data_IF_393274896392
#
_entry.id   IF_393274896392
#
_cell.length_a   1.000
_cell.length_b   1.000
_cell.length_c   1.000
_cell.angle_alpha   90.00
_cell.angle_beta   90.00
_cell.angle_gamma   90.00
#
_symmetry.space_group_name_H-M   'P 1'
#
loop_
_entity.id
_entity.type
_entity.pdbx_description
1 polymer ?
#
# COMPACT_ATOMS: atom_id res chain seq x y z
N UNK A 1 -23.80 21.74 -15.30
CA UNK A 1 -23.50 20.68 -14.20
C UNK A 1 -22.09 20.67 -13.65
N UNK A 2 -21.25 21.89 -13.48
CA UNK A 2 -19.99 22.47 -13.05
C UNK A 2 -19.12 23.22 -12.16
N UNK A 3 -20.30 24.12 -12.33
CA UNK A 3 -20.04 25.17 -10.80
C UNK A 3 -19.71 24.71 -9.48
N UNK A 4 -20.54 23.94 -9.30
CA UNK A 4 -20.49 23.54 -7.51
C UNK A 4 -19.23 22.87 -6.87
N UNK A 5 -17.77 22.55 -7.59
CA UNK A 5 -16.20 22.50 -7.15
C UNK A 5 -16.12 23.31 -5.91
N UNK A 6 -15.89 24.67 -6.57
CA UNK A 6 -14.54 25.65 -6.54
C UNK A 6 -14.94 26.11 -5.29
N UNK A 7 -16.19 26.17 -4.15
CA UNK A 7 -16.03 27.07 -3.29
C UNK A 7 -15.54 26.36 -2.35
N UNK A 8 -15.77 25.07 -2.21
CA UNK A 8 -15.69 24.52 -0.82
C UNK A 8 -13.51 24.20 -0.42
N UNK A 9 -12.78 24.58 -1.40
CA UNK A 9 -11.12 24.45 -1.39
C UNK A 9 -10.62 26.06 -0.23
N UNK A 10 -11.62 26.81 -0.42
CA UNK A 10 -11.09 27.93 0.19
C UNK A 10 -11.25 28.10 1.98
N UNK A 11 -12.01 27.26 2.36
CA UNK A 11 -12.79 27.37 3.41
C UNK A 11 -11.73 26.52 4.88
N UNK A 12 -10.97 25.79 3.88
CA UNK A 12 -9.87 24.70 4.74
C UNK A 12 -8.53 24.86 4.59
N UNK A 13 -8.54 26.16 4.28
CA UNK A 13 -6.83 26.52 4.63
C UNK A 13 -6.58 27.82 5.71
N UNK A 14 -7.62 28.23 6.29
CA UNK A 14 -7.55 28.53 7.67
C UNK A 14 -7.37 27.97 8.64
N UNK A 15 -8.22 26.98 8.77
CA UNK A 15 -8.19 26.10 10.61
C UNK A 15 -6.64 25.69 10.56
N UNK A 16 -5.71 25.51 9.84
CA UNK A 16 -4.06 24.53 10.33
C UNK A 16 -3.06 25.88 10.18
N UNK A 17 -3.57 27.00 10.93
CA UNK A 17 -2.56 27.95 10.77
C UNK A 17 -2.82 28.67 12.19
N UNK A 18 -3.08 27.99 13.07
CA UNK A 18 -3.37 28.42 14.66
C UNK A 18 -2.85 27.83 15.47
N UNK A 19 -1.99 26.62 15.50
CA UNK A 19 -1.33 25.81 16.39
C UNK A 19 -0.06 25.76 16.60
N UNK A 20 0.70 27.13 16.45
CA UNK A 20 2.24 27.16 16.77
C UNK A 20 2.25 28.30 17.72
N UNK A 21 1.73 27.73 18.81
CA UNK A 21 2.17 28.97 20.76
C UNK A 21 1.76 27.54 21.53
N UNK A 22 2.63 27.00 22.21
CA UNK A 22 2.30 27.09 23.75
C UNK A 22 4.03 26.39 24.30
N UNK A 23 4.77 26.28 25.21
CA UNK A 23 5.16 27.97 26.11
C UNK A 23 6.29 27.36 26.33
N UNK A 24 6.85 27.97 26.68
CA UNK A 24 8.45 27.53 27.41
C UNK A 24 8.19 28.40 29.15
N UNK A 25 8.53 27.33 30.32
CA UNK A 25 9.11 27.77 31.46
C UNK A 25 9.62 27.26 31.78
N UNK A 26 11.40 27.68 31.88
CA UNK A 26 12.54 27.57 32.10
C UNK A 26 12.57 27.93 34.00
N UNK A 27 12.13 26.89 35.07
CA UNK A 27 12.32 26.71 36.63
C UNK A 27 14.15 26.83 37.18
N UNK A 28 14.67 27.69 37.72
CA UNK A 28 16.01 28.06 38.53
C UNK A 28 15.61 26.97 39.57
N UNK A 29 16.30 25.91 39.46
CA UNK A 29 16.82 24.77 40.94
C UNK A 29 18.41 25.11 41.02
N UNK A 30 18.17 26.01 42.15
CA UNK A 30 19.45 26.10 43.23
C UNK A 30 19.51 24.87 44.13
N UNK A 31 20.49 24.04 43.88
CA UNK A 31 20.80 23.26 45.02
C UNK A 31 22.08 23.28 45.46
N UNK A 32 22.48 23.57 46.53
CA UNK A 32 23.84 23.12 47.40
C UNK A 32 23.97 21.92 47.95
N UNK A 33 25.16 21.40 47.77
CA UNK A 33 26.17 20.44 48.60
C UNK A 33 26.55 19.56 48.17
N UNK A 34 27.87 19.76 48.77
CA UNK A 34 29.18 18.48 49.15
C UNK A 34 30.31 18.02 48.18
N UNK A 35 31.13 17.66 48.13
CA UNK A 35 32.21 17.31 47.21
C UNK A 35 32.43 15.84 48.37
N UNK A 36 31.73 14.93 47.55
CA UNK A 36 32.90 13.47 48.08
C UNK A 36 33.74 12.95 46.42
N UNK A 37 34.85 12.61 47.40
CA UNK A 37 35.90 12.20 46.97
C UNK A 37 35.22 10.47 46.03
N UNK A 38 35.82 10.95 44.91
CA UNK A 38 35.51 9.60 43.81
C UNK A 38 36.75 8.81 44.15
N UNK A 39 36.57 7.55 44.57
CA UNK A 39 37.22 6.32 44.25
C UNK A 39 37.68 5.86 42.58
N UNK A 40 38.83 5.61 42.13
CA UNK A 40 38.97 5.56 40.78
C UNK A 40 38.54 3.97 40.34
N UNK A 41 37.63 4.18 39.78
CA UNK A 41 36.66 3.07 38.82
C UNK A 41 37.80 2.84 37.49
N UNK A 42 38.15 1.36 37.37
CA UNK A 42 38.25 0.99 36.14
C UNK A 42 37.63 1.07 35.34
N UNK A 43 38.13 1.95 34.24
CA UNK A 43 37.03 2.34 32.84
C UNK A 43 36.76 1.16 32.00
N UNK A 44 35.67 -0.30 31.97
CA UNK A 44 35.76 -1.62 31.32
C UNK A 44 36.42 -0.65 29.81
N UNK A 45 37.22 -1.74 29.10
CA UNK A 45 37.82 -1.86 28.34
C UNK A 45 36.44 -1.79 26.86
N UNK A 46 36.60 -0.95 26.29
CA UNK A 46 35.26 -0.98 25.21
C UNK A 46 35.08 -2.53 24.42
N UNK A 47 34.37 -3.35 24.88
CA UNK A 47 33.87 -4.12 23.58
C UNK A 47 34.27 -4.26 22.27
N UNK A 48 35.11 -4.72 21.63
CA UNK A 48 35.24 -4.55 20.28
C UNK A 48 33.60 -4.53 19.39
N UNK A 49 33.13 -3.60 19.08
CA UNK A 49 31.14 -3.66 18.11
C UNK A 49 31.90 -4.35 16.90
N UNK A 50 31.15 -5.71 17.08
CA UNK A 50 31.03 -6.53 15.46
C UNK A 50 31.27 -5.26 14.64
N UNK A 51 31.69 -5.75 13.13
CA UNK A 51 31.79 -5.19 12.28
C UNK A 51 30.16 -5.23 11.57
N UNK A 52 29.32 -4.10 11.46
CA UNK A 52 28.65 -3.64 10.70
C UNK A 52 28.16 -5.03 9.42
N UNK A 53 27.55 -5.87 9.52
CA UNK A 53 27.00 -6.91 8.37
C UNK A 53 26.42 -5.88 7.45
N UNK A 54 27.86 -5.77 6.08
CA UNK A 54 27.04 -4.98 5.33
C UNK A 54 26.01 -5.39 4.29
N UNK A 55 23.88 -5.28 4.26
CA UNK A 55 23.23 -5.70 4.39
C UNK A 55 23.26 -5.52 2.73
N UNK A 56 23.24 -6.59 1.73
CA UNK A 56 23.21 -6.10 0.04
C UNK A 56 21.64 -5.56 -0.22
N UNK A 57 22.10 -4.22 -0.91
CA UNK A 57 20.56 -4.04 -1.40
C UNK A 57 19.47 -4.81 -1.93
N UNK A 58 18.79 -5.78 -1.35
CA UNK A 58 17.41 -6.33 -2.08
C UNK A 58 16.86 -5.44 -2.97
N UNK A 59 16.36 -5.65 -4.40
CA UNK A 59 15.82 -4.82 -4.76
C UNK A 59 14.07 -5.38 -4.61
N UNK A 60 13.56 -4.32 -4.54
CA UNK A 60 11.97 -4.74 -3.86
C UNK A 60 11.53 -5.57 -5.18
N UNK A 61 10.88 -6.38 -5.15
CA UNK A 61 9.18 -7.48 -5.50
C UNK A 61 8.22 -7.58 -5.14
N UNK A 62 7.62 -7.76 -6.07
CA UNK A 62 6.10 -7.78 -6.12
C UNK A 62 5.78 -9.10 -6.52
N UNK A 63 4.47 -9.84 -6.06
CA UNK A 63 4.16 -11.12 -6.22
C UNK A 63 2.41 -11.39 -5.57
N UNK A 64 1.85 -11.73 -6.73
CA UNK A 64 0.42 -12.04 -6.53
C UNK A 64 0.42 -13.91 -5.16
N UNK A 65 -0.09 -13.61 -4.02
CA UNK A 65 -0.15 -14.24 -3.29
C UNK A 65 -1.35 -15.62 -3.32
N UNK A 66 -2.28 -14.84 -3.47
CA UNK A 66 -3.44 -15.50 -3.35
C UNK A 66 -4.70 -15.13 -4.80
N UNK A 67 -5.40 -15.64 -5.60
CA UNK A 67 -6.66 -14.99 -6.27
C UNK A 67 -7.32 -16.59 -7.09
N UNK A 68 -8.84 -16.35 -6.87
CA UNK A 68 -9.10 -17.39 -7.59
C UNK A 68 -8.78 -17.49 -9.40
N UNK A 69 -9.18 -18.38 -9.72
CA UNK A 69 -8.64 -18.84 -11.23
C UNK A 69 -10.11 -18.47 -12.09
N UNK A 70 -11.30 -18.66 -11.51
CA UNK A 70 -12.33 -18.78 -12.11
C UNK A 70 -13.32 -18.00 -11.22
N UNK A 71 -13.98 -17.08 -11.37
CA UNK A 71 -15.70 -16.83 -10.12
C UNK A 71 -16.86 -16.36 -11.24
N UNK A 72 -17.71 -16.38 -10.80
CA UNK A 72 -19.29 -16.33 -11.12
C UNK A 72 -19.33 -14.80 -11.55
N UNK A 73 -19.66 -14.40 -12.66
CA UNK A 73 -20.06 -12.94 -13.15
C UNK A 73 -21.06 -12.09 -11.66
N UNK A 74 -20.77 -11.26 -11.59
CA UNK A 74 -21.25 -10.43 -10.76
C UNK A 74 -20.91 -10.92 -9.20
N UNK A 75 -20.41 -12.13 -8.83
CA UNK A 75 -19.48 -12.21 -7.36
C UNK A 75 -18.36 -11.51 -7.19
N UNK A 76 -18.12 -11.33 -5.92
CA UNK A 76 -16.98 -10.51 -5.31
C UNK A 76 -16.19 -11.48 -5.11
N UNK A 77 -14.72 -11.71 -5.64
CA UNK A 77 -13.72 -12.46 -5.35
C UNK A 77 -12.17 -11.41 -4.62
N UNK A 78 -11.28 -12.34 -4.00
CA UNK A 78 -10.66 -11.44 -3.52
C UNK A 78 -9.32 -11.54 -4.34
N UNK A 79 -8.03 -10.82 -4.29
CA UNK A 79 -6.84 -10.79 -4.64
C UNK A 79 -5.81 -10.11 -3.55
N UNK A 80 -4.95 -11.14 -3.01
CA UNK A 80 -3.87 -10.76 -2.00
C UNK A 80 -2.60 -10.66 -2.90
N UNK A 81 -1.66 -10.13 -2.54
CA UNK A 81 -0.42 -9.45 -2.83
C UNK A 81 0.94 -9.36 -1.46
N UNK A 82 1.80 -9.59 -1.84
CA UNK A 82 2.75 -9.16 -1.04
C UNK A 82 4.17 -8.12 -2.14
N UNK A 83 4.55 -7.25 -1.54
CA UNK A 83 5.47 -5.85 -1.73
C UNK A 83 6.69 -6.74 -0.89
N UNK A 84 7.81 -7.24 -1.04
CA UNK A 84 8.70 -7.63 -0.73
C UNK A 84 10.69 -6.85 -1.23
N UNK A 85 10.94 -7.22 -0.36
CA UNK A 85 12.89 -6.69 -0.67
C UNK A 85 12.93 -5.36 0.01
N UNK A 86 14.16 -5.10 0.10
CA UNK A 86 14.97 -3.48 0.10
C UNK A 86 15.17 -3.34 2.04
N UNK A 87 16.19 -2.51 1.96
CA UNK A 87 15.43 -2.06 3.45
C UNK A 87 14.31 -1.36 3.57
N UNK A 88 13.38 -1.52 5.09
CA UNK A 88 12.13 -0.53 5.04
C UNK A 88 12.08 0.46 4.48
N UNK A 89 11.01 0.35 3.15
CA UNK A 89 10.80 1.44 2.43
C UNK A 89 9.41 2.36 2.13
N UNK A 90 9.30 2.90 2.06
CA UNK A 90 7.72 4.03 1.72
C UNK A 90 7.01 2.93 0.23
N UNK A 91 6.37 2.51 0.36
CA UNK A 91 5.01 2.05 -0.08
C UNK A 91 4.01 3.37 -0.33
N UNK A 92 4.27 4.25 -1.77
CA UNK A 92 3.19 5.54 -1.54
C UNK A 92 1.92 4.47 -2.36
N UNK A 93 1.99 3.79 -3.18
CA UNK A 93 0.87 3.49 -4.04
C UNK A 93 0.99 2.31 -4.33
N UNK A 94 -0.09 1.26 -4.06
CA UNK A 94 -0.61 -0.27 -4.43
C UNK A 94 -1.71 -0.69 -4.54
N UNK A 95 -2.16 -1.13 -6.07
CA UNK A 95 -3.34 -1.35 -6.33
C UNK A 95 -3.33 -2.91 -6.82
N UNK A 96 -4.41 -3.46 -7.34
CA UNK A 96 -4.25 -4.45 -8.73
C UNK A 96 -5.01 -3.45 -9.80
N UNK A 97 -4.11 -3.74 -11.09
CA UNK A 97 -4.24 -3.21 -12.59
C UNK A 97 -5.38 -4.49 -13.38
N UNK A 98 -6.33 -3.91 -13.73
CA UNK A 98 -6.95 -5.02 -14.90
C UNK A 98 -7.67 -4.60 -16.12
N UNK A 99 -8.46 -5.56 -16.75
CA UNK A 99 -8.86 -5.45 -18.19
C UNK A 99 -9.06 -6.77 -18.88
N UNK A 100 -9.93 -6.23 -19.81
CA UNK A 100 -10.20 -7.65 -20.99
C UNK A 100 -9.40 -8.07 -21.72
N UNK A 101 -7.95 -7.17 -21.93
CA UNK A 101 -7.20 -7.62 -23.02
C UNK A 101 -6.36 -7.93 -22.12
N UNK A 102 -5.25 -9.29 -22.33
CA UNK A 102 -3.76 -9.36 -22.30
C UNK A 102 -3.12 -8.12 -22.74
N UNK A 103 -2.13 -8.07 -21.31
CA UNK A 103 -1.40 -6.55 -21.96
C UNK A 103 0.15 -7.27 -22.17
N UNK A 104 1.28 -6.48 -23.13
CA UNK A 104 2.30 -6.12 -23.18
C UNK A 104 3.70 -5.72 -22.43
N UNK A 105 2.60 -5.80 -21.16
CA UNK A 105 3.64 -4.85 -20.24
C UNK A 105 3.73 -3.52 -20.30
N UNK A 106 2.42 -2.77 -21.21
CA UNK A 106 2.31 -1.47 -21.25
C UNK A 106 0.63 -1.45 -20.51
N UNK A 107 1.14 -0.40 -19.01
CA UNK A 107 -0.12 -0.02 -18.35
C UNK A 107 -1.52 0.18 -18.74
N UNK A 108 -1.59 0.71 -20.09
CA UNK A 108 -3.26 1.01 -20.80
C UNK A 108 -3.71 -0.09 -20.76
N UNK A 109 -2.82 -1.18 -21.05
CA UNK A 109 -3.70 -2.61 -21.79
C UNK A 109 -5.34 -2.76 -20.35
N UNK A 110 -4.95 -2.06 -19.08
CA UNK A 110 -5.27 -2.18 -17.92
C UNK A 110 -6.17 -0.93 -17.45
N UNK A 111 -7.18 -0.73 -17.89
CA UNK A 111 -7.83 0.94 -17.76
C UNK A 111 -8.46 0.95 -16.40
N UNK A 112 -8.99 -0.48 -15.81
CA UNK A 112 -9.60 -0.01 -14.14
C UNK A 112 -8.52 -0.65 -13.15
N UNK A 113 -8.76 0.06 -11.92
CA UNK A 113 -8.22 -0.51 -10.78
C UNK A 113 -8.92 -0.42 -9.70
N UNK A 114 -8.09 -1.48 -8.96
CA UNK A 114 -8.43 -1.55 -7.41
C UNK A 114 -8.51 -0.13 -6.76
N UNK A 115 -9.02 -0.03 -4.95
CA UNK A 115 -8.64 0.87 -4.78
C UNK A 115 -7.39 1.05 -4.52
N UNK A 116 -6.69 2.20 -4.47
CA UNK A 116 -5.31 2.43 -4.11
C UNK A 116 -4.80 2.19 -2.32
N UNK A 117 -3.95 1.56 -2.00
CA UNK A 117 -3.08 1.37 -0.52
C UNK A 117 -2.13 2.26 -0.38
N UNK A 118 -1.57 2.22 0.67
CA UNK A 118 -0.14 2.79 1.21
C UNK A 118 0.37 1.79 1.94
N UNK A 119 1.46 1.88 2.18
CA UNK A 119 2.42 1.19 3.38
C UNK A 119 3.34 1.33 3.60
N UNK A 120 4.32 0.33 4.05
CA UNK A 120 6.03 -0.35 4.14
C UNK A 120 6.05 -1.37 3.79
N UNK A 121 7.65 -1.77 3.18
CA UNK A 121 8.24 -3.06 2.69
C UNK A 121 8.67 -3.41 3.87
N UNK A 122 9.11 -5.04 4.19
CA UNK A 122 7.91 -6.00 3.30
C UNK A 122 6.19 -5.64 3.68
N UNK A 123 5.46 -5.59 2.79
CA UNK A 123 4.17 -5.87 3.30
C UNK A 123 3.46 -6.10 2.11
N UNK A 124 2.06 -6.90 3.29
CA UNK A 124 1.10 -7.72 2.40
C UNK A 124 -0.38 -6.81 2.02
N UNK A 125 -1.14 -6.75 0.79
CA UNK A 125 -1.94 -6.31 0.96
C UNK A 125 -3.49 -7.01 0.28
N UNK A 126 -4.40 -6.90 0.20
CA UNK A 126 -5.57 -7.05 -0.15
C UNK A 126 -6.58 -6.50 -0.70
N UNK A 127 -7.08 -7.01 -1.68
CA UNK A 127 -8.81 -5.96 -2.12
C UNK A 127 -9.83 -7.24 -2.93
N UNK A 128 -11.32 -6.58 -2.97
CA UNK A 128 -12.17 -7.67 -3.24
C UNK A 128 -12.45 -6.73 -4.12
N UNK A 129 -12.97 -7.30 -5.45
CA UNK A 129 -13.34 -7.08 -6.89
C UNK A 129 -14.65 -7.58 -6.99
N UNK A 130 -15.47 -6.93 -7.74
CA UNK A 130 -16.77 -7.54 -8.14
C UNK A 130 -16.53 -7.62 -10.01
N UNK A 131 -16.83 -9.28 -10.32
CA UNK A 131 -16.53 -9.89 -11.47
C UNK A 131 -17.50 -9.09 -12.08
N UNK A 132 -17.43 -8.92 -13.69
CA UNK A 132 -18.16 -8.18 -14.44
C UNK A 132 -19.11 -9.31 -15.07
N UNK A 133 -20.24 -8.82 -15.44
CA UNK A 133 -21.15 -9.84 -16.02
C UNK A 133 -21.07 -10.60 -16.62
N UNK A 134 -20.34 -9.89 -17.92
CA UNK A 134 -19.63 -10.48 -19.18
C UNK A 134 -19.27 -12.12 -18.40
N UNK A 135 -19.29 -12.92 -19.42
CA UNK A 135 -18.60 -14.37 -19.56
C UNK A 135 -16.93 -13.90 -20.10
N UNK A 136 -16.02 -14.52 -20.17
CA UNK A 136 -14.80 -14.07 -20.35
C UNK A 136 -13.70 -14.13 -19.35
N UNK A 137 -12.26 -13.94 -19.58
CA UNK A 137 -11.01 -13.54 -19.17
C UNK A 137 -11.29 -12.45 -19.03
N UNK A 138 -10.67 -11.91 -17.81
CA UNK A 138 -9.56 -10.70 -17.41
C UNK A 138 -8.32 -10.91 -17.34
N UNK A 139 -7.62 -10.04 -17.50
CA UNK A 139 -5.93 -10.42 -17.10
C UNK A 139 -5.50 -8.85 -15.92
N UNK A 140 -4.77 -8.68 -15.26
CA UNK A 140 -4.27 -8.22 -13.93
C UNK A 140 -2.69 -8.25 -13.74
N UNK A 141 -2.66 -7.03 -13.04
CA UNK A 141 -1.44 -7.31 -12.17
C UNK A 141 -1.44 -6.43 -10.96
N UNK A 142 -0.56 -6.93 -10.12
CA UNK A 142 -0.06 -5.93 -8.92
C UNK A 142 0.73 -5.09 -9.80
N UNK A 143 0.27 -3.50 -8.85
CA UNK A 143 1.71 -2.38 -9.09
C UNK A 143 1.64 -1.75 -7.96
N UNK A 144 2.89 -1.66 -8.00
CA UNK A 144 3.60 -0.88 -6.39
C UNK A 144 4.47 0.33 -6.91
N UNK A 145 4.37 1.57 -5.90
CA UNK A 145 5.29 2.49 -6.14
C UNK A 145 6.07 2.53 -4.63
N UNK A 146 7.08 2.00 -4.56
CA UNK A 146 8.38 1.85 -4.03
C UNK A 146 9.55 2.73 -3.66
N UNK A 147 9.50 3.83 -2.82
CA UNK A 147 10.64 4.56 -2.88
C UNK A 147 10.82 5.84 -4.41
N UNK A 148 9.87 5.69 -4.55
CA UNK A 148 9.66 6.19 -6.25
C UNK A 148 10.26 5.17 -7.33
N UNK A 149 10.23 3.76 -6.94
CA UNK A 149 9.78 2.81 -8.07
C UNK A 149 9.04 2.75 -8.26
N UNK A 150 8.40 2.46 -9.60
CA UNK A 150 7.63 1.55 -10.60
C UNK A 150 7.73 0.19 -10.32
N UNK A 151 7.34 -0.78 -9.36
CA UNK A 151 7.22 -2.05 -9.71
C UNK A 151 5.26 -2.87 -10.26
N UNK A 152 6.08 -4.33 -10.82
CA UNK A 152 5.15 -4.84 -11.26
C UNK A 152 5.22 -6.32 -11.18
N UNK A 153 3.66 -7.10 -10.90
CA UNK A 153 4.00 -8.57 -10.50
C UNK A 153 4.09 -9.01 -12.30
N UNK A 154 3.96 -10.49 -12.46
CA UNK A 154 3.58 -11.04 -13.89
C UNK A 154 2.17 -11.21 -13.97
N UNK A 155 1.86 -10.84 -15.61
CA UNK A 155 0.26 -10.87 -15.57
C UNK A 155 -0.26 -12.12 -15.41
N UNK A 156 -1.28 -12.59 -14.69
CA UNK A 156 -2.07 -13.30 -14.14
C UNK A 156 -3.85 -13.17 -15.00
N UNK A 157 -4.26 -14.41 -15.18
CA UNK A 157 -5.86 -14.39 -15.86
C UNK A 157 -6.67 -15.01 -15.13
N UNK A 158 -8.25 -14.27 -14.89
CA UNK A 158 -9.41 -15.18 -14.25
C UNK A 158 -10.47 -15.36 -15.50
N UNK A 159 -11.21 -16.41 -15.27
CA UNK A 159 -12.18 -16.43 -16.48
C UNK A 159 -13.66 -16.24 -15.73
N UNK A 160 -13.74 -15.15 -16.21
CA UNK A 160 -15.25 -14.96 -15.84
C UNK A 160 -16.56 -15.99 -16.55
N UNK A 161 -17.17 -17.15 -14.95
CA UNK A 161 -17.98 -17.58 -15.84
C UNK A 161 -19.17 -16.64 -15.89
N UNK A 162 -19.99 -16.27 -16.90
CA UNK A 162 -21.63 -15.34 -17.34
C UNK A 162 -22.70 -16.07 -15.99
N UNK A 163 -22.74 -14.93 -16.05
CA UNK A 163 -24.50 -15.87 -14.83
C UNK A 163 -25.58 -15.61 -15.54
N UNK A 164 -25.50 -17.03 -15.76
CA UNK A 164 -27.22 -16.67 -16.69
C UNK A 164 -28.54 -16.82 -15.74
N UNK A 165 -28.71 -15.19 -15.36
CA UNK A 165 -30.22 -14.84 -15.43
C UNK A 165 -31.00 -15.52 -16.39
N UNK A 166 -31.40 -16.86 -16.17
CA UNK A 166 -32.73 -17.42 -16.96
C UNK A 166 -33.80 -16.98 -17.08
N UNK A 167 -33.70 -16.16 -18.78
CA UNK A 167 -35.28 -15.58 -18.22
C UNK A 167 -36.38 -16.68 -18.75
N UNK A 168 -36.97 -16.91 -17.55
CA UNK A 168 -38.39 -17.72 -17.75
C UNK A 168 -39.47 -16.81 -18.12
N UNK A 169 -39.32 -17.30 -19.67
CA UNK A 169 -40.30 -16.61 -20.37
C UNK A 169 -41.44 -18.32 -21.14
N UNK A 170 -42.66 -18.38 -21.09
CA UNK A 170 -43.13 -18.75 -21.79
C UNK A 170 -43.51 -20.20 -21.68
N UNK A 171 -44.83 -20.21 -20.73
CA UNK A 171 -45.26 -21.47 -20.87
C UNK A 171 -46.87 -21.39 -20.05
N UNK A 172 -47.59 -20.37 -20.75
CA UNK A 172 -49.00 -20.51 -20.60
C UNK A 172 -49.89 -21.38 -21.34
N UNK A 173 -50.39 -22.13 -20.94
CA UNK A 173 -51.18 -23.04 -21.66
C UNK A 173 -52.83 -22.61 -21.02
#
# INVERSE_FOLDING_TARGET
>A
MIRRKITYYIAFSAILLLLIISGCTSAPQKVTSSPTTPTPTLTPEPTPVPPTRSEIPVKPSLNITFYSTSVTGESNFTINWEVSGGTPGTISKTMILWGYKSGSGNITDYPRTSIMQTGQTPGTFRTDLTAPAGGGPIYFRAYALVDGTDIYSPEYQITIIPRYTGGGGGGGY
#
